data_IF_911475728545
#
_entry.id   IF_911475728545
#
_cell.length_a   1.000
_cell.length_b   1.000
_cell.length_c   1.000
_cell.angle_alpha   90.00
_cell.angle_beta   90.00
_cell.angle_gamma   90.00
#
_symmetry.space_group_name_H-M   'P 1'
#
loop_
_entity.id
_entity.type
_entity.pdbx_description
1 polymer ?
#
# COMPACT_ATOMS: atom_id res chain seq x y z
N UNK A 1 -20.74 20.19 5.62
CA UNK A 1 -20.27 19.72 4.23
C UNK A 1 -19.02 19.31 3.92
N UNK A 2 -18.52 17.91 4.11
CA UNK A 2 -17.11 17.90 4.37
C UNK A 2 -16.26 18.23 3.02
N UNK A 3 -14.93 18.62 3.12
CA UNK A 3 -14.45 19.14 1.68
C UNK A 3 -13.26 17.85 1.76
N UNK A 4 -13.27 16.75 1.09
CA UNK A 4 -12.13 16.10 1.00
C UNK A 4 -11.52 16.22 -0.39
N UNK A 5 -10.35 16.56 0.05
CA UNK A 5 -9.34 17.30 -0.82
C UNK A 5 -8.14 16.06 -1.46
N UNK A 6 -8.56 15.26 -2.33
CA UNK A 6 -7.44 14.63 -3.22
C UNK A 6 -6.67 15.47 -3.73
N UNK A 7 -5.14 15.64 -3.72
CA UNK A 7 -4.24 16.18 -4.19
C UNK A 7 -3.12 14.68 -4.63
N UNK A 8 -3.74 14.10 -5.91
CA UNK A 8 -2.40 13.26 -7.05
C UNK A 8 -1.18 13.70 -7.26
N UNK A 9 0.14 13.66 -6.60
CA UNK A 9 1.38 14.19 -7.05
C UNK A 9 2.45 13.02 -7.52
N UNK A 10 2.34 12.79 -8.44
CA UNK A 10 3.64 11.98 -8.89
C UNK A 10 4.31 10.66 -8.08
N UNK A 11 3.65 10.27 -6.97
CA UNK A 11 4.05 9.55 -6.33
C UNK A 11 2.76 9.35 -5.11
N UNK A 12 2.31 8.66 -4.73
CA UNK A 12 1.00 8.12 -4.52
C UNK A 12 0.91 8.71 -3.15
N UNK A 13 0.77 9.82 -2.55
CA UNK A 13 0.87 10.87 -1.82
C UNK A 13 -0.48 10.61 -1.08
N UNK A 14 -1.93 10.40 -0.73
CA UNK A 14 -3.51 10.58 -0.93
C UNK A 14 -2.87 11.81 0.89
N UNK A 15 -2.84 12.87 0.52
CA UNK A 15 -2.98 13.69 2.15
C UNK A 15 -5.05 13.71 2.39
N UNK A 16 -5.58 13.10 3.06
CA UNK A 16 -6.92 13.29 4.11
C UNK A 16 -6.79 13.97 5.19
N UNK A 17 -6.90 15.36 5.08
CA UNK A 17 -7.22 16.29 6.27
C UNK A 17 -9.22 15.77 6.63
N UNK A 18 -9.14 15.16 7.62
CA UNK A 18 -10.45 15.86 8.34
C UNK A 18 -10.85 16.90 8.65
N UNK A 19 -11.29 17.89 8.46
CA UNK A 19 -11.26 19.21 8.88
C UNK A 19 -13.07 19.63 9.20
N UNK A 20 -13.57 19.40 10.63
CA UNK A 20 -14.86 19.36 10.86
C UNK A 20 -15.44 20.64 11.83
N UNK A 21 -15.78 21.77 12.09
CA UNK A 21 -15.91 22.81 13.44
C UNK A 21 -16.74 22.30 14.07
N UNK A 22 -16.04 22.55 15.25
CA UNK A 22 -16.78 22.19 16.50
C UNK A 22 -18.19 22.81 17.19
N UNK A 23 -19.05 22.69 16.54
CA UNK A 23 -20.07 23.40 17.01
C UNK A 23 -20.05 22.73 18.25
N UNK A 24 -20.37 23.85 19.61
CA UNK A 24 -21.15 23.63 21.17
C UNK A 24 -22.39 23.16 21.21
N UNK A 25 -22.63 22.09 20.85
CA UNK A 25 -24.14 21.31 21.64
C UNK A 25 -23.94 20.23 22.26
N UNK A 26 -24.39 20.83 23.28
CA UNK A 26 -24.96 20.76 25.17
C UNK A 26 -25.73 19.84 24.89
N UNK A 27 -26.18 18.02 25.09
CA UNK A 27 -27.43 17.48 25.66
C UNK A 27 -27.14 16.06 25.50
N UNK A 28 -27.27 15.04 24.30
CA UNK A 28 -27.64 14.17 23.64
C UNK A 28 -26.78 13.14 23.23
N UNK A 29 -26.03 12.25 24.01
CA UNK A 29 -24.91 10.98 23.31
C UNK A 29 -25.21 10.64 22.25
N UNK A 30 -26.41 10.03 22.22
CA UNK A 30 -27.15 9.35 20.82
C UNK A 30 -26.89 9.92 19.37
N UNK A 31 -27.57 11.16 19.75
CA UNK A 31 -27.01 12.25 17.99
C UNK A 31 -25.81 12.32 18.07
N UNK A 32 -24.42 11.72 18.91
CA UNK A 32 -23.33 11.98 18.45
C UNK A 32 -22.39 10.75 17.46
N UNK A 33 -23.11 9.85 17.78
CA UNK A 33 -22.56 8.72 17.24
C UNK A 33 -23.00 8.64 15.98
N UNK A 34 -23.92 9.60 15.33
CA UNK A 34 -24.54 9.49 13.98
C UNK A 34 -23.64 10.15 13.04
N UNK A 35 -22.36 11.03 13.62
CA UNK A 35 -21.54 11.49 12.64
C UNK A 35 -19.51 11.32 13.09
N UNK A 36 -19.41 9.97 13.36
CA UNK A 36 -18.11 9.47 12.70
C UNK A 36 -17.89 9.40 11.07
N UNK A 37 -17.40 10.58 11.32
CA UNK A 37 -16.21 10.13 9.69
C UNK A 37 -15.51 9.12 9.49
N UNK A 38 -16.08 8.81 8.26
CA UNK A 38 -15.14 7.24 7.84
C UNK A 38 -14.74 8.35 6.42
N UNK A 39 -12.89 7.64 7.01
CA UNK A 39 -12.39 8.40 5.49
C UNK A 39 -12.35 6.69 4.89
N UNK A 40 -12.82 6.33 3.84
CA UNK A 40 -12.53 4.43 2.87
C UNK A 40 -11.83 5.42 1.26
N UNK A 41 -11.04 4.27 1.33
CA UNK A 41 -10.26 4.00 0.06
C UNK A 41 -11.63 3.63 -0.25
N UNK A 42 -12.00 4.22 -1.86
CA UNK A 42 -12.78 4.29 -3.13
C UNK A 42 -12.84 2.49 -3.75
N UNK A 43 -11.31 2.60 -4.19
CA UNK A 43 -10.89 1.52 -4.49
C UNK A 43 -11.01 0.37 -3.76
N UNK A 44 -12.30 -0.95 -4.50
CA UNK A 44 -12.04 -2.30 -4.11
C UNK A 44 -10.89 -2.98 -3.84
N UNK A 45 -10.46 -3.83 -3.18
CA UNK A 45 -9.12 -4.19 -3.25
C UNK A 45 -9.55 -5.68 -4.43
N UNK A 46 -8.50 -6.00 -4.81
CA UNK A 46 -8.44 -6.98 -5.59
C UNK A 46 -7.60 -8.06 -4.91
N UNK A 47 -6.96 -9.14 -5.73
CA UNK A 47 -6.27 -10.37 -5.54
C UNK A 47 -4.71 -9.52 -5.02
N UNK A 48 -3.85 -10.52 -4.22
CA UNK A 48 -2.28 -10.05 -3.76
C UNK A 48 -2.56 -9.44 -2.74
N UNK A 49 -1.24 -8.39 -1.93
CA UNK A 49 -1.26 -7.64 -0.85
C UNK A 49 -1.27 -6.75 -0.88
N UNK A 50 -2.31 -5.69 -0.15
CA UNK A 50 -2.00 -4.72 -0.08
C UNK A 50 -1.30 -4.44 1.32
N UNK A 51 -1.08 -2.92 1.10
CA UNK A 51 -0.34 -2.28 2.33
C UNK A 51 -0.60 -1.27 2.64
N UNK A 52 -1.41 -0.49 3.55
CA UNK A 52 -1.28 1.13 4.22
C UNK A 52 -0.48 1.49 4.84
N UNK A 53 0.16 3.01 4.87
CA UNK A 53 0.50 3.49 5.83
C UNK A 53 0.03 5.00 6.61
N UNK A 54 -0.93 4.69 7.52
CA UNK A 54 -1.18 6.08 8.17
C UNK A 54 -0.40 6.69 9.33
N UNK A 55 -0.23 7.75 9.24
CA UNK A 55 0.89 8.39 9.75
C UNK A 55 -0.05 9.33 10.75
N UNK A 56 0.05 9.19 12.01
CA UNK A 56 -0.55 9.93 13.36
C UNK A 56 -0.08 11.29 13.45
N UNK A 57 -0.60 12.38 13.39
CA UNK A 57 0.09 14.31 13.21
C UNK A 57 -0.77 14.80 13.96
N UNK A 58 -0.05 15.23 14.87
CA UNK A 58 -0.77 16.24 16.07
C UNK A 58 -1.11 17.38 15.45
N UNK A 59 -2.12 17.64 15.52
CA UNK A 59 -2.65 19.30 14.71
C UNK A 59 -2.14 20.18 16.10
N UNK A 60 -1.52 20.78 15.24
CA UNK A 60 -0.88 21.88 16.10
C UNK A 60 -1.19 22.66 17.14
N UNK A 61 -2.61 22.68 17.25
CA UNK A 61 -3.24 23.46 18.45
C UNK A 61 -3.77 22.86 19.54
N UNK A 62 -3.40 21.53 19.80
CA UNK A 62 -4.12 20.89 21.23
C UNK A 62 -3.07 19.68 21.00
N UNK A 63 -2.00 19.81 21.52
CA UNK A 63 -0.85 19.00 22.45
C UNK A 63 -1.43 17.46 22.86
N UNK A 64 -2.37 17.44 23.24
CA UNK A 64 -2.93 16.39 23.18
C UNK A 64 -3.85 15.57 22.72
N UNK A 65 -3.46 14.36 21.71
CA UNK A 65 -4.55 13.28 20.71
C UNK A 65 -5.23 12.90 21.52
N UNK A 66 -6.48 13.00 21.45
CA UNK A 66 -7.52 12.14 22.20
C UNK A 66 -7.54 11.31 22.91
N UNK A 67 -7.18 11.45 24.28
CA UNK A 67 -6.77 9.73 25.09
C UNK A 67 -7.82 8.60 24.73
N UNK A 68 -8.25 8.82 24.53
CA UNK A 68 -9.97 7.88 23.98
C UNK A 68 -9.94 7.09 22.45
N UNK A 69 -9.60 6.47 22.27
CA UNK A 69 -10.01 5.24 21.12
C UNK A 69 -10.35 5.72 19.73
N UNK A 70 -10.35 6.83 19.62
CA UNK A 70 -10.99 7.31 18.58
C UNK A 70 -10.47 7.22 17.42
N UNK A 71 -9.18 6.31 17.40
CA UNK A 71 -9.05 6.04 15.41
C UNK A 71 -9.15 4.42 15.02
N UNK A 72 -10.03 4.29 14.26
CA UNK A 72 -9.52 2.93 13.62
C UNK A 72 -8.92 3.10 12.22
N UNK A 73 -8.03 2.17 12.43
CA UNK A 73 -7.10 1.69 11.23
C UNK A 73 -7.27 0.31 10.78
N UNK A 74 -7.78 0.26 9.31
CA UNK A 74 -8.27 -1.44 9.26
C UNK A 74 -8.77 -1.72 7.83
N UNK A 75 -9.66 -2.45 7.62
CA UNK A 75 -10.17 -3.25 6.85
C UNK A 75 -11.66 -3.63 6.84
N UNK A 76 -12.57 -3.26 5.65
CA UNK A 76 -13.98 -3.33 5.78
C UNK A 76 -14.54 -4.26 4.94
N UNK A 77 -15.27 -5.36 5.06
CA UNK A 77 -16.25 -5.48 3.43
C UNK A 77 -17.16 -4.61 2.99
N UNK A 78 -17.22 -3.91 1.80
CA UNK A 78 -18.19 -2.91 0.92
C UNK A 78 -19.47 -3.31 1.00
N UNK A 79 -20.15 -4.73 1.53
CA UNK A 79 -21.45 -5.17 1.77
C UNK A 79 -22.41 -4.38 2.50
N UNK A 80 -21.48 -3.90 3.66
CA UNK A 80 -21.90 -2.93 4.57
C UNK A 80 -21.52 -1.33 4.79
N UNK A 81 -22.77 -0.83 4.74
CA UNK A 81 -22.51 0.73 4.78
C UNK A 81 -21.02 0.75 6.25
N UNK A 82 -20.08 1.29 5.19
CA UNK A 82 -18.45 1.98 5.86
C UNK A 82 -18.68 2.46 7.28
N UNK A 83 -19.83 2.98 7.72
CA UNK A 83 -20.00 3.14 9.21
C UNK A 83 -20.31 2.24 10.16
N UNK A 84 -21.60 1.22 9.48
CA UNK A 84 -22.20 0.01 10.00
C UNK A 84 -21.03 -0.94 10.32
N UNK A 85 -20.21 -1.45 9.34
CA UNK A 85 -19.08 -2.31 9.69
C UNK A 85 -18.45 -2.39 10.86
N UNK A 86 -18.27 -1.04 11.43
CA UNK A 86 -17.44 -0.85 12.78
C UNK A 86 -17.58 -1.25 13.78
N UNK A 87 -19.20 -0.60 13.55
CA UNK A 87 -19.85 -0.15 15.00
C UNK A 87 -20.56 -1.16 15.60
N UNK A 88 -20.84 -2.04 15.18
CA UNK A 88 -22.11 -3.00 14.90
C UNK A 88 -21.27 -4.28 15.73
N UNK A 89 -21.66 -5.23 16.92
CA UNK A 89 -21.45 -6.09 17.74
C UNK A 89 -22.05 -7.62 16.84
N UNK A 90 -22.71 -7.15 15.72
CA UNK A 90 -23.18 -8.33 15.16
C UNK A 90 -22.65 -8.65 13.67
N UNK A 91 -21.26 -7.90 13.18
CA UNK A 91 -20.61 -7.75 12.25
C UNK A 91 -19.23 -8.46 12.57
N UNK A 92 -19.36 -9.60 13.16
CA UNK A 92 -18.06 -10.38 13.09
C UNK A 92 -17.24 -11.34 12.02
N UNK A 93 -16.29 -10.33 12.02
CA UNK A 93 -15.22 -11.26 10.57
C UNK A 93 -15.83 -10.65 9.30
N UNK A 94 -16.80 -9.28 9.47
CA UNK A 94 -17.00 -8.19 8.41
C UNK A 94 -16.18 -6.83 8.32
N UNK A 95 -14.98 -6.95 9.43
CA UNK A 95 -13.94 -5.92 9.36
C UNK A 95 -12.95 -6.38 10.13
N UNK A 96 -12.13 -5.88 10.18
CA UNK A 96 -10.44 -6.20 10.85
C UNK A 96 -9.85 -5.00 10.80
N UNK A 97 -9.87 -4.58 12.34
CA UNK A 97 -8.70 -3.08 12.56
C UNK A 97 -8.54 -3.05 13.91
N UNK A 98 -7.55 -2.30 13.93
CA UNK A 98 -6.10 -1.61 15.17
C UNK A 98 -6.80 -0.12 15.01
N UNK A 99 -7.45 -0.53 16.81
CA UNK A 99 -7.83 0.52 17.54
C UNK A 99 -6.56 1.67 18.06
N UNK A 100 -6.83 2.93 18.50
CA UNK A 100 -5.87 4.11 18.68
C UNK A 100 -5.70 3.53 20.56
N UNK A 101 -6.31 3.03 21.19
CA UNK A 101 -6.41 2.69 22.15
C UNK A 101 -5.58 1.11 22.57
N UNK A 102 -4.66 0.60 21.45
CA UNK A 102 -4.05 -1.05 21.50
C UNK A 102 -4.61 -2.22 21.62
N UNK A 103 -6.08 -2.17 21.16
CA UNK A 103 -6.47 -3.69 20.62
C UNK A 103 -7.10 -3.60 19.11
N UNK A 104 -6.49 -4.84 18.97
CA UNK A 104 -6.92 -5.41 17.50
C UNK A 104 -8.18 -6.15 17.55
N UNK A 105 -9.04 -5.85 16.42
CA UNK A 105 -10.23 -6.44 16.37
C UNK A 105 -10.52 -7.36 15.20
N UNK A 106 -11.09 -8.35 14.75
CA UNK A 106 -11.93 -9.27 14.07
C UNK A 106 -13.13 -9.28 14.08
N UNK A 107 -14.10 -8.02 13.64
CA UNK A 107 -15.01 -7.35 13.68
C UNK A 107 -15.05 -6.52 15.06
N UNK A 108 -16.15 -7.92 15.72
CA UNK A 108 -16.64 -7.47 17.39
C UNK A 108 -15.53 -8.04 18.98
N UNK A 109 -15.16 -8.89 18.50
CA UNK A 109 -13.78 -9.65 19.38
C UNK A 109 -12.64 -8.83 19.39
N UNK A 110 -12.39 -8.77 20.46
CA UNK A 110 -11.04 -8.27 20.98
C UNK A 110 -10.30 -9.52 20.62
N UNK A 111 -9.13 -9.46 19.51
CA UNK A 111 -8.47 -10.89 19.29
C UNK A 111 -7.31 -10.77 21.01
N UNK A 112 -8.16 -12.43 21.42
CA UNK A 112 -7.39 -12.37 22.84
C UNK A 112 -6.32 -12.41 23.00
N UNK A 113 -5.72 -12.09 24.09
CA UNK A 113 -4.19 -11.86 24.14
C UNK A 113 -3.38 -10.65 23.64
N UNK A 114 -3.67 -9.96 22.74
CA UNK A 114 -3.05 -9.07 22.10
C UNK A 114 -3.55 -7.58 22.10
N UNK A 115 -2.66 -7.29 23.80
CA UNK A 115 -2.70 -5.66 23.84
C UNK A 115 -1.21 -5.20 22.97
N UNK A 116 -1.97 -4.29 21.94
CA UNK A 116 -0.91 -3.80 20.89
C UNK A 116 -0.85 -2.21 21.97
N UNK A 117 0.37 -1.28 21.76
CA UNK A 117 0.64 0.01 22.45
C UNK A 117 -0.52 0.70 21.54
N UNK A 118 -1.35 1.84 21.90
CA UNK A 118 -1.58 2.63 21.91
C UNK A 118 -1.09 3.65 20.56
N UNK A 119 -1.77 4.52 19.76
CA UNK A 119 -1.59 5.65 18.93
C UNK A 119 -1.24 6.73 19.96
N UNK A 120 0.50 7.59 19.43
CA UNK A 120 0.75 8.79 19.46
C UNK A 120 1.13 9.13 18.41
N UNK A 121 1.21 10.87 18.40
CA UNK A 121 1.61 11.22 17.64
C UNK A 121 3.39 11.06 16.75
N UNK A 122 3.41 11.01 15.68
CA UNK A 122 4.49 10.68 14.98
C UNK A 122 4.72 9.35 14.56
N UNK A 123 3.36 8.47 14.97
CA UNK A 123 3.24 6.90 14.83
C UNK A 123 2.95 6.90 13.58
N UNK A 124 3.65 5.47 12.86
CA UNK A 124 2.91 5.13 11.40
C UNK A 124 1.93 3.77 11.97
N UNK A 125 1.25 3.61 11.59
CA UNK A 125 0.16 2.55 11.65
C UNK A 125 -0.03 1.99 10.10
N UNK A 126 0.46 0.33 10.08
CA UNK A 126 1.02 -0.20 9.25
C UNK A 126 -0.37 -1.37 8.87
N UNK A 127 -1.23 -1.13 8.35
CA UNK A 127 -2.50 -2.23 7.45
C UNK A 127 -1.85 -3.02 6.60
N UNK A 128 -1.40 -4.08 6.85
CA UNK A 128 -1.48 -5.16 5.09
C UNK A 128 -3.08 -6.21 5.53
N UNK A 129 -3.13 -6.61 4.15
CA UNK A 129 -4.13 -7.92 3.84
C UNK A 129 -3.50 -8.58 3.06
N UNK A 130 -3.34 -9.64 3.32
CA UNK A 130 -2.79 -10.63 2.21
C UNK A 130 -4.16 -11.60 2.02
N UNK A 131 -4.93 -11.34 0.52
CA UNK A 131 -5.90 -12.35 0.15
C UNK A 131 -5.28 -14.05 -0.15
N UNK A 132 -4.05 -14.14 -0.37
CA UNK A 132 -3.34 -15.48 -0.28
C UNK A 132 -3.66 -16.31 0.75
N UNK A 133 -3.02 -15.80 1.63
CA UNK A 133 -3.14 -16.36 3.38
C UNK A 133 -4.37 -16.33 3.59
N UNK A 134 -5.24 -15.14 3.53
CA UNK A 134 -5.93 -14.45 3.68
C UNK A 134 -6.18 -14.39 5.53
N UNK A 135 -5.05 -13.33 5.41
CA UNK A 135 -4.76 -12.62 6.76
C UNK A 135 -4.92 -11.04 6.85
N UNK A 136 -4.91 -10.34 7.62
CA UNK A 136 -4.44 -9.19 7.93
C UNK A 136 -3.66 -9.11 8.93
N UNK A 137 -2.63 -8.40 8.49
CA UNK A 137 -1.37 -7.95 9.53
C UNK A 137 -1.75 -6.56 9.85
N UNK A 138 -1.25 -5.95 11.38
CA UNK A 138 -1.31 -4.35 11.81
C UNK A 138 0.24 -4.30 12.49
N UNK A 139 0.92 -3.61 11.59
CA UNK A 139 1.63 -3.06 12.75
C UNK A 139 1.96 -1.43 13.07
N UNK A 140 2.77 -1.18 14.12
CA UNK A 140 3.27 0.08 14.21
C UNK A 140 4.56 0.55 14.52
N UNK A 141 4.73 1.75 13.95
CA UNK A 141 6.17 2.12 14.54
C UNK A 141 6.53 3.53 14.17
N UNK A 142 7.20 3.71 15.82
CA UNK A 142 7.32 5.11 16.25
C UNK A 142 8.37 5.84 15.76
N UNK A 143 8.19 6.77 14.67
CA UNK A 143 9.02 7.62 14.05
C UNK A 143 9.16 9.08 15.42
N UNK A 144 10.73 8.51 15.87
CA UNK A 144 11.07 9.29 16.86
C UNK A 144 11.88 10.22 16.17
N UNK A 145 11.62 11.68 16.70
CA UNK A 145 12.14 13.01 16.45
C UNK A 145 13.62 13.17 16.45
N UNK A 146 14.69 12.62 17.15
CA UNK A 146 15.59 12.84 17.36
C UNK A 146 16.91 13.31 16.27
N UNK A 147 17.55 14.52 16.24
CA UNK A 147 17.90 15.22 15.50
C UNK A 147 18.85 14.45 14.92
N UNK A 148 19.87 12.94 15.11
CA UNK A 148 21.07 12.45 14.49
C UNK A 148 20.86 11.36 13.76
N UNK A 149 19.61 10.78 14.48
CA UNK A 149 19.17 9.16 14.15
C UNK A 149 17.66 8.83 14.03
N UNK A 150 17.21 8.70 13.17
CA UNK A 150 15.44 8.06 13.94
C UNK A 150 15.62 6.86 13.77
N UNK A 151 15.58 6.65 15.47
CA UNK A 151 15.55 5.15 16.03
C UNK A 151 13.92 4.74 16.13
N UNK A 152 14.12 3.56 15.21
CA UNK A 152 12.75 3.16 14.85
C UNK A 152 12.22 1.71 16.04
N UNK A 153 11.28 2.64 17.00
CA UNK A 153 10.57 1.52 17.56
C UNK A 153 9.49 0.77 16.86
N UNK A 154 9.92 -0.42 16.55
CA UNK A 154 8.79 -1.33 15.60
C UNK A 154 8.01 -2.03 16.92
N UNK A 155 6.66 -1.97 16.88
CA UNK A 155 5.80 -2.72 17.63
C UNK A 155 5.99 -4.44 16.88
N UNK A 156 5.58 -5.35 18.10
CA UNK A 156 5.51 -6.39 17.15
C UNK A 156 4.19 -6.14 16.39
N UNK A 157 4.20 -7.36 15.13
CA UNK A 157 3.19 -7.22 14.40
C UNK A 157 1.89 -8.35 14.47
N UNK A 158 0.87 -7.51 14.32
CA UNK A 158 -0.23 -8.52 14.89
C UNK A 158 -1.01 -8.92 13.58
N UNK A 159 -1.30 -10.58 13.56
CA UNK A 159 -1.98 -10.78 11.85
C UNK A 159 -3.12 -11.93 12.67
N UNK A 160 -4.32 -11.40 11.91
CA UNK A 160 -5.43 -11.96 12.18
C UNK A 160 -5.46 -12.96 11.05
N UNK A 161 -5.76 -14.22 11.41
CA UNK A 161 -6.09 -15.56 10.14
C UNK A 161 -7.65 -15.53 9.66
N UNK A 162 -8.17 -16.45 8.16
CA UNK A 162 -9.63 -16.32 8.07
C UNK A 162 -10.00 -15.15 7.81
N UNK A 163 -9.44 -14.26 7.22
CA UNK A 163 -9.84 -13.10 6.89
C UNK A 163 -11.15 -13.35 5.32
N UNK A 164 -12.29 -12.94 5.36
CA UNK A 164 -12.84 -12.90 4.08
C UNK A 164 -12.44 -11.91 3.23
N UNK A 165 -12.12 -12.25 2.29
CA UNK A 165 -11.34 -11.73 1.37
C UNK A 165 -11.77 -10.73 0.17
N UNK A 166 -13.01 -11.35 0.20
CA UNK A 166 -14.56 -10.83 -1.24
C UNK A 166 -14.41 -9.38 -0.78
N UNK A 167 -14.87 -8.46 -1.68
CA UNK A 167 -14.56 -7.25 -1.76
C UNK A 167 -14.01 -6.63 -0.49
N UNK A 168 -13.35 -6.61 -0.33
CA UNK A 168 -12.90 -5.36 1.13
C UNK A 168 -12.49 -4.26 0.56
N UNK A 169 -12.07 -3.27 1.35
CA UNK A 169 -11.94 -2.22 1.57
C UNK A 169 -11.28 -1.50 2.89
N UNK A 170 -9.90 -0.56 2.61
CA UNK A 170 -9.01 0.05 3.16
C UNK A 170 -10.23 1.24 3.68
N UNK A 171 -9.79 1.35 5.67
CA UNK A 171 -10.35 2.59 5.68
C UNK A 171 -9.91 3.08 7.02
N UNK A 172 -10.22 4.17 7.50
CA UNK A 172 -9.99 5.30 8.85
C UNK A 172 -10.82 5.44 9.23
N UNK A 173 -11.46 5.46 10.21
CA UNK A 173 -12.70 5.76 10.77
C UNK A 173 -12.21 6.49 12.24
N UNK A 174 -12.85 7.85 12.53
CA UNK A 174 -13.08 8.89 13.47
C UNK A 174 -14.26 8.59 14.66
N UNK A 175 -14.49 8.51 15.52
CA UNK A 175 -15.35 8.31 16.54
C UNK A 175 -15.65 9.33 16.80
N UNK A 176 -15.28 10.57 16.71
CA UNK A 176 -15.39 12.03 16.92
C UNK A 176 -14.60 13.24 16.21
N UNK A 177 -15.58 14.52 15.73
CA UNK A 177 -14.94 14.97 15.36
C UNK A 177 -13.26 15.49 15.74
N UNK A 178 -11.99 14.38 15.53
CA UNK A 178 -10.63 14.09 16.11
C UNK A 178 -9.47 15.33 14.61
N UNK A 179 -9.50 16.51 14.44
CA UNK A 179 -8.94 16.65 13.39
C UNK A 179 -7.41 16.38 13.39
N UNK A 180 -6.39 15.59 12.35
CA UNK A 180 -5.47 15.48 12.95
C UNK A 180 -4.68 13.79 12.68
N UNK A 181 -5.07 13.19 11.33
CA UNK A 181 -4.81 12.04 11.11
C UNK A 181 -4.69 12.61 9.76
N UNK A 182 -3.49 12.03 9.11
CA UNK A 182 -3.36 12.17 7.35
C UNK A 182 -2.56 10.72 7.08
N UNK A 183 -3.51 10.27 6.14
CA UNK A 183 -2.99 9.18 5.51
C UNK A 183 -1.56 9.34 4.06
N UNK A 184 -0.82 9.42 4.91
CA UNK A 184 0.66 9.71 4.63
C UNK A 184 0.89 9.40 3.20
N UNK A 185 1.33 7.63 2.84
CA UNK A 185 1.65 6.99 1.78
C UNK A 185 0.52 5.51 1.94
N UNK A 186 0.12 5.63 0.51
CA UNK A 186 -0.61 4.02 0.13
C UNK A 186 -0.03 3.67 -0.37
N UNK A 187 0.37 2.20 -0.42
CA UNK A 187 0.94 1.24 -1.35
C UNK A 187 0.48 0.32 -1.68
N UNK A 188 -0.26 0.30 -2.78
CA UNK A 188 -0.78 -0.86 -3.19
C UNK A 188 0.72 -1.79 -4.10
N UNK A 189 1.18 -2.88 -3.17
CA UNK A 189 1.91 -3.54 -3.56
C UNK A 189 1.42 -4.86 -3.94
N UNK A 190 -0.09 -4.76 -5.10
CA UNK A 190 0.12 -6.02 -6.17
C UNK A 190 0.74 -7.04 -6.63
N UNK A 191 0.81 -8.11 -6.58
CA UNK A 191 2.04 -8.83 -7.32
C UNK A 191 2.07 -8.24 -8.65
N UNK A 192 1.00 -7.56 -9.52
CA UNK A 192 1.23 -6.89 -11.12
C UNK A 192 1.80 -5.81 -10.50
N UNK A 193 2.20 -5.09 -9.65
CA UNK A 193 2.20 -3.66 -9.24
C UNK A 193 3.87 -4.09 -9.06
N UNK A 194 4.18 -4.63 -8.35
CA UNK A 194 5.61 -5.21 -7.86
C UNK A 194 6.02 -6.14 -9.32
N UNK A 195 5.29 -6.71 -10.07
CA UNK A 195 5.59 -7.41 -11.48
C UNK A 195 6.28 -6.13 -11.96
N UNK A 196 5.58 -5.31 -12.37
CA UNK A 196 5.54 -4.28 -13.27
C UNK A 196 6.87 -3.72 -13.31
N UNK A 197 6.61 -2.95 -11.68
CA UNK A 197 7.98 -2.50 -11.40
C UNK A 197 9.49 -3.10 -11.13
N UNK A 198 9.39 -4.25 -11.32
CA UNK A 198 10.45 -4.92 -11.27
C UNK A 198 11.12 -5.23 -12.42
N UNK A 199 10.05 -5.14 -13.43
CA UNK A 199 10.01 -5.18 -14.87
C UNK A 199 10.81 -3.96 -15.13
N UNK A 200 10.15 -3.08 -14.40
CA UNK A 200 10.81 -1.26 -15.29
C UNK A 200 12.10 -0.94 -14.33
N UNK A 201 12.61 -1.65 -13.22
CA UNK A 201 14.04 -1.63 -12.89
C UNK A 201 15.35 -2.51 -13.17
N UNK A 202 14.81 -3.50 -13.78
CA UNK A 202 15.17 -4.10 -14.83
C UNK A 202 15.70 -3.96 -16.15
N UNK A 203 14.68 -3.39 -16.74
CA UNK A 203 15.17 -2.51 -17.91
C UNK A 203 16.25 -1.43 -17.84
N UNK A 204 15.79 -0.20 -16.76
CA UNK A 204 16.83 0.81 -16.19
C UNK A 204 18.23 0.15 -15.89
N UNK A 205 18.28 -1.28 -15.90
CA UNK A 205 19.85 -1.79 -14.71
C UNK A 205 20.32 -1.81 -16.33
N UNK A 206 19.59 -2.45 -17.29
CA UNK A 206 20.01 -2.85 -19.08
C UNK A 206 20.85 -1.35 -20.02
N UNK A 207 20.03 -0.48 -19.29
CA UNK A 207 20.48 1.16 -19.49
C UNK A 207 21.43 1.55 -19.27
N UNK A 208 21.81 0.74 -17.81
CA UNK A 208 22.94 1.86 -17.34
C UNK A 208 24.12 0.78 -17.55
N UNK A 209 24.19 -0.09 -17.56
CA UNK A 209 24.78 -1.62 -18.43
C UNK A 209 25.59 -1.01 -20.13
N UNK A 210 24.49 -0.31 -20.55
CA UNK A 210 24.99 0.16 -22.03
C UNK A 210 25.85 1.52 -22.04
N UNK A 211 25.42 2.36 -20.74
CA UNK A 211 26.23 3.10 -20.58
C UNK A 211 27.51 3.05 -19.83
N UNK A 212 27.78 2.13 -19.16
CA UNK A 212 29.12 1.79 -18.45
C UNK A 212 28.71 2.01 -17.16
N UNK A 213 27.61 2.48 -16.74
CA UNK A 213 27.53 2.71 -15.42
C UNK A 213 26.87 1.80 -14.49
N UNK A 214 27.83 1.05 -13.81
CA UNK A 214 28.02 0.19 -12.96
C UNK A 214 27.17 0.04 -11.98
N UNK A 215 27.65 0.71 -11.18
CA UNK A 215 26.78 1.04 -9.75
C UNK A 215 25.32 1.18 -9.61
N UNK A 216 25.11 2.17 -10.37
CA UNK A 216 23.69 2.61 -10.91
C UNK A 216 22.88 0.89 -11.92
N UNK A 217 23.50 0.29 -12.27
CA UNK A 217 22.75 -0.81 -13.08
C UNK A 217 22.59 -1.82 -11.78
N UNK A 218 23.76 -2.06 -10.93
CA UNK A 218 23.99 -2.52 -9.45
C UNK A 218 22.67 -2.58 -8.53
N UNK A 219 22.73 -1.28 -8.68
CA UNK A 219 21.59 -0.63 -7.46
C UNK A 219 20.08 -1.20 -8.46
N UNK A 220 19.79 -0.66 -9.71
CA UNK A 220 18.46 -1.27 -10.20
C UNK A 220 18.44 -2.78 -9.84
N UNK A 221 19.03 -3.78 -10.35
CA UNK A 221 18.88 -5.46 -10.40
C UNK A 221 18.52 -5.72 -8.98
N UNK A 222 18.96 -4.62 -7.86
CA UNK A 222 19.50 -5.34 -6.59
C UNK A 222 17.50 -5.36 -6.27
N UNK A 223 16.89 -4.07 -6.58
CA UNK A 223 15.29 -2.84 -6.65
C UNK A 223 14.49 -4.05 -7.41
N UNK A 224 15.10 -4.80 -8.55
CA UNK A 224 14.15 -5.50 -9.57
C UNK A 224 14.24 -7.00 -8.79
N UNK A 225 15.19 -7.33 -7.98
CA UNK A 225 14.83 -8.74 -7.04
C UNK A 225 13.68 -8.51 -6.22
N UNK A 226 14.11 -7.68 -5.80
CA UNK A 226 12.97 -7.04 -4.15
C UNK A 226 11.78 -7.14 -4.69
N UNK A 227 11.77 -6.57 -6.18
CA UNK A 227 10.50 -6.60 -6.68
C UNK A 227 9.84 -8.22 -7.04
N UNK A 228 10.81 -8.71 -7.63
CA UNK A 228 10.06 -10.18 -8.21
C UNK A 228 10.09 -10.67 -7.13
N UNK A 229 10.60 -10.63 -5.74
CA UNK A 229 10.84 -11.46 -4.45
C UNK A 229 9.39 -11.04 -4.08
N UNK A 230 9.09 -10.05 -3.89
CA UNK A 230 7.45 -9.81 -3.50
C UNK A 230 6.46 -9.93 -4.35
N UNK A 231 6.61 -9.93 -5.58
CA UNK A 231 5.62 -10.41 -6.86
C UNK A 231 5.46 -12.04 -6.75
N UNK A 232 6.29 -12.64 -5.62
CA UNK A 232 6.26 -14.24 -5.40
C UNK A 232 6.92 -15.19 -6.89
N UNK A 233 7.42 -14.60 -7.91
CA UNK A 233 7.87 -14.47 -9.35
C UNK A 233 9.78 -15.30 -9.58
N UNK A 234 9.88 -16.40 -9.11
CA UNK A 234 10.99 -17.37 -8.63
C UNK A 234 12.06 -17.20 -10.09
N UNK A 235 11.21 -17.13 -11.07
CA UNK A 235 12.28 -17.04 -12.35
C UNK A 235 12.79 -15.63 -12.62
N UNK A 236 11.72 -14.85 -12.61
CA UNK A 236 12.39 -13.27 -12.68
C UNK A 236 13.33 -13.26 -11.53
N UNK A 237 13.01 -13.87 -10.54
CA UNK A 237 14.13 -13.40 -9.18
C UNK A 237 15.76 -13.90 -9.32
N UNK A 238 15.59 -14.52 -10.39
CA UNK A 238 16.68 -16.07 -10.50
C UNK A 238 17.47 -14.94 -11.57
N UNK A 239 16.68 -14.80 -12.80
CA UNK A 239 17.42 -13.30 -13.49
C UNK A 239 18.34 -12.24 -13.25
N UNK A 240 17.35 -11.71 -12.09
CA UNK A 240 18.01 -10.26 -11.91
C UNK A 240 19.07 -10.31 -10.73
N UNK A 241 18.68 -11.85 -9.84
CA UNK A 241 20.31 -12.20 -9.15
C UNK A 241 21.33 -12.39 -9.82
N UNK A 242 21.04 -12.78 -11.28
CA UNK A 242 22.15 -13.17 -12.56
C UNK A 242 22.62 -11.73 -12.99
N UNK A 243 22.04 -11.40 -13.35
CA UNK A 243 22.34 -10.02 -13.77
C UNK A 243 22.89 -9.03 -12.72
N UNK A 244 22.75 -9.39 -11.97
CA UNK A 244 23.16 -8.60 -10.56
C UNK A 244 24.80 -8.67 -10.64
N UNK A 245 24.84 -10.05 -10.35
CA UNK A 245 26.42 -10.47 -10.47
C UNK A 245 27.44 -10.56 -11.61
N UNK A 246 26.55 -10.43 -12.74
CA UNK A 246 27.30 -10.11 -14.32
C UNK A 246 27.91 -8.54 -13.65
N UNK A 247 26.79 -7.54 -13.50
CA UNK A 247 27.14 -6.32 -13.11
C UNK A 247 28.15 -5.96 -12.39
N UNK A 248 28.57 -7.20 -11.11
CA UNK A 248 28.93 -7.14 -9.93
C UNK A 248 30.54 -7.18 -10.63
N UNK A 249 31.07 -8.40 -11.14
CA UNK A 249 31.83 -8.62 -12.36
C UNK A 249 32.51 -7.98 -13.05
N UNK A 250 31.45 -6.86 -13.65
CA UNK A 250 31.95 -5.95 -15.18
C UNK A 250 32.63 -4.37 -13.95
N UNK A 251 31.76 -4.20 -13.04
CA UNK A 251 32.36 -2.81 -12.26
C UNK A 251 33.67 -3.65 -11.46
N UNK A 252 34.38 -4.97 -11.05
CA UNK A 252 35.37 -5.37 -10.56
C UNK A 252 36.23 -5.19 -11.84
N UNK A 253 36.05 -6.21 -12.82
CA UNK A 253 37.11 -6.58 -13.90
C UNK A 253 36.91 -5.44 -15.49
N UNK A 254 36.37 -4.47 -15.13
CA UNK A 254 36.18 -3.37 -15.91
C UNK A 254 36.13 -4.23 -17.60
N UNK A 255 35.85 -5.96 -17.86
CA UNK A 255 35.33 -6.81 -18.62
C UNK A 255 34.59 -7.89 -18.40
N UNK A 256 33.18 -8.01 -18.87
CA UNK A 256 32.34 -8.91 -18.59
C UNK A 256 31.55 -9.46 -19.57
N UNK A 257 31.97 -11.21 -19.45
CA UNK A 257 31.05 -11.68 -20.47
C UNK A 257 30.00 -11.90 -20.15
N UNK A 258 28.63 -10.80 -20.33
CA UNK A 258 27.61 -11.04 -20.25
C UNK A 258 26.94 -12.36 -21.11
N UNK A 259 26.60 -13.59 -20.93
CA UNK A 259 26.57 -14.77 -20.86
C UNK A 259 26.35 -14.89 -22.84
N UNK A 260 27.47 -15.56 -23.41
CA UNK A 260 28.08 -15.58 -24.68
C UNK A 260 26.87 -15.04 -26.10
N UNK A 261 26.75 -13.86 -26.08
CA UNK A 261 26.38 -12.76 -26.83
C UNK A 261 27.29 -11.65 -26.62
N UNK A 262 28.34 -11.83 -26.73
CA UNK A 262 29.38 -10.61 -27.31
C UNK A 262 28.51 -9.76 -27.92
N UNK A 263 27.87 -8.56 -26.53
CA UNK A 263 27.61 -7.00 -26.94
C UNK A 263 28.91 -6.93 -28.28
N UNK A 264 29.43 -7.02 -29.44
CA UNK A 264 29.90 -6.52 -30.29
C UNK A 264 28.96 -4.75 -30.23
N UNK A 265 29.61 -3.85 -30.38
CA UNK A 265 29.10 -2.73 -30.25
C UNK A 265 28.26 -3.12 -31.85
N UNK A 266 27.24 -3.21 -31.42
CA UNK A 266 25.88 -3.03 -33.23
C UNK A 266 25.82 -1.76 -33.28
N UNK A 267 26.52 -1.53 -34.11
CA UNK A 267 26.54 0.25 -34.71
C UNK A 267 25.14 0.81 -34.77
N UNK A 268 25.30 1.78 -34.22
CA UNK A 268 24.58 2.97 -35.36
C UNK A 268 23.39 2.57 -35.48
N UNK A 269 22.50 2.44 -34.65
CA UNK A 269 20.69 2.65 -34.68
C UNK A 269 20.40 3.41 -33.59
N UNK A 270 19.65 4.06 -33.69
CA UNK A 270 18.95 5.12 -32.68
C UNK A 270 18.04 4.09 -32.25
N UNK A 271 18.01 3.67 -30.44
CA UNK A 271 17.07 3.37 -30.36
C UNK A 271 15.65 4.77 -29.85
N UNK A 272 15.04 4.74 -30.77
CA UNK A 272 14.23 5.73 -31.16
C UNK A 272 12.93 5.44 -29.72
N UNK A 273 12.79 6.59 -28.64
CA UNK A 273 12.41 6.83 -27.27
C UNK A 273 10.78 6.86 -27.53
N UNK A 274 10.07 6.52 -28.61
CA UNK A 274 8.82 6.75 -29.11
C UNK A 274 8.23 5.40 -29.69
N UNK A 275 8.41 4.27 -28.66
CA UNK A 275 6.85 3.39 -28.70
C UNK A 275 6.75 3.26 -27.36
N UNK A 276 6.34 4.45 -27.06
CA UNK A 276 5.08 4.53 -25.84
C UNK A 276 3.48 4.40 -27.04
N UNK A 277 3.53 3.56 -26.99
CA UNK A 277 2.49 2.82 -28.00
C UNK A 277 1.79 1.75 -27.79
N UNK A 278 1.04 1.62 -26.36
CA UNK A 278 0.24 0.06 -26.66
C UNK A 278 -1.38 1.24 -26.14
N UNK A 279 -2.16 1.57 -27.23
CA UNK A 279 -3.56 1.25 -26.99
C UNK A 279 -3.90 0.55 -28.39
N UNK A 280 -5.06 -0.51 -27.93
CA UNK A 280 -5.67 -1.26 -28.68
C UNK A 280 -5.78 -2.83 -28.86
N UNK A 281 -5.85 -3.85 -27.98
CA UNK A 281 -6.66 -4.84 -28.35
C UNK A 281 -8.29 -4.65 -27.63
N UNK A 282 -8.66 -4.42 -28.46
CA UNK A 282 -9.78 -4.43 -28.90
C UNK A 282 -10.97 -4.54 -30.29
N UNK A 283 -10.42 -5.75 -30.73
CA UNK A 283 -10.88 -5.79 -32.19
C UNK A 283 -10.59 -7.49 -32.40
N UNK A 284 -11.40 -8.40 -31.58
CA UNK A 284 -11.73 -10.22 -31.69
C UNK A 284 -13.22 -10.31 -31.41
N UNK A 285 -14.19 -9.87 -32.26
CA UNK A 285 -15.38 -10.45 -31.90
C UNK A 285 -16.58 -10.14 -32.83
N UNK A 286 -16.58 -10.20 -34.17
CA UNK A 286 -17.75 -10.47 -35.21
C UNK A 286 -17.80 -11.51 -36.05
N UNK A 287 -18.15 -12.70 -35.23
CA UNK A 287 -18.36 -13.99 -35.62
C UNK A 287 -19.90 -13.43 -36.53
N UNK A 288 -19.29 -14.68 -37.44
CA UNK A 288 -20.63 -14.55 -38.56
C UNK A 288 -21.91 -15.03 -38.27
N UNK A 289 -22.95 -13.94 -38.98
CA UNK A 289 -24.14 -14.25 -39.02
C UNK A 289 -24.68 -15.24 -40.15
N UNK A 290 -24.66 -16.21 -40.47
CA UNK A 290 -25.00 -17.43 -41.39
C UNK A 290 -26.79 -16.53 -41.76
N UNK A 291 -27.01 -16.13 -42.99
CA UNK A 291 -28.08 -15.51 -43.95
C UNK A 291 -29.07 -17.29 -44.89
N UNK A 292 -29.52 -17.66 -43.95
CA UNK A 292 -30.24 -18.75 -44.47
C UNK A 292 -32.14 -17.68 -44.69
N UNK A 293 -32.05 -18.48 -45.87
CA UNK A 293 -33.62 -17.97 -46.57
C UNK A 293 -34.61 -19.31 -46.08
N UNK A 294 -35.81 -19.14 -45.77
CA UNK A 294 -36.83 -19.73 -46.27
C UNK A 294 -38.21 -19.32 -45.15
#
# INVERSE_FOLDING_TARGET
MFFLLMLALGGSRLWVTASGCAEKSSGDWDHRRKHSPVVASRQILKQGKHMYRVQIIPLERDRAIATHGQIRVGFFHTVADAKASWDTSDMIGQSWYYRSIGNVYDGSRVAPNLVAPGFEPGDIITATVNFEDRTASFSKRRVLATTERPAEEQSRDFTIHGVDVNQVRFGVQFERQCPGVVLRDYEDQTADDALYRGKGFKGYGLMHIQRKEWADAIHCFKKAGTWFHNAGDRALRKQAAEMLREAQIMQDKGVGTLGSQTFDMIGSAPINPMVAGFAAEDQMLAGDAEQDDA
#
